data_IF_041239417772
#
_entry.id   IF_041239417772
#
_cell.length_a   1.000
_cell.length_b   1.000
_cell.length_c   1.000
_cell.angle_alpha   90.00
_cell.angle_beta   90.00
_cell.angle_gamma   90.00
#
_symmetry.space_group_name_H-M   'P 1'
#
loop_
_entity.id
_entity.type
_entity.pdbx_description
1 polymer ?
#
# COMPACT_ATOMS: atom_id res chain seq x y z
N UNK A 1 9.15 16.33 -32.29
CA UNK A 1 7.84 15.37 -33.68
C UNK A 1 8.47 14.56 -34.61
N UNK A 2 8.71 13.87 -34.53
CA UNK A 2 9.79 12.63 -35.83
C UNK A 2 8.65 11.79 -35.60
N UNK A 3 8.03 12.42 -36.80
CA UNK A 3 7.22 11.51 -37.73
C UNK A 3 8.15 10.61 -38.48
N UNK A 4 8.34 9.12 -37.99
CA UNK A 4 9.05 8.52 -38.76
C UNK A 4 7.96 7.74 -39.66
N UNK A 5 8.00 8.08 -41.41
CA UNK A 5 7.10 7.45 -41.77
C UNK A 5 7.89 5.86 -42.56
N UNK A 6 7.70 4.83 -41.17
CA UNK A 6 8.06 3.39 -41.54
C UNK A 6 7.79 3.45 -43.02
N UNK A 7 8.73 3.23 -44.16
CA UNK A 7 8.13 2.42 -45.70
C UNK A 7 8.58 1.04 -45.03
N UNK A 8 7.80 0.34 -44.94
CA UNK A 8 7.65 -1.24 -44.77
C UNK A 8 6.68 -1.89 -45.82
N UNK A 9 7.48 -2.17 -47.20
CA UNK A 9 6.69 -2.58 -48.34
C UNK A 9 6.90 -4.03 -47.70
N UNK A 10 5.66 -4.64 -46.92
CA UNK A 10 5.08 -5.76 -46.64
C UNK A 10 4.20 -6.08 -47.93
N UNK A 11 4.44 -7.12 -48.39
CA UNK A 11 3.33 -7.72 -49.58
C UNK A 11 2.56 -8.79 -48.43
N UNK A 12 1.62 -8.57 -47.95
CA UNK A 12 1.09 -9.87 -46.87
C UNK A 12 -0.57 -9.08 -46.42
N UNK A 13 -1.18 -9.53 -46.44
CA UNK A 13 -2.71 -9.27 -45.55
C UNK A 13 -2.14 -8.88 -44.07
N UNK A 14 -1.80 -7.64 -43.73
CA UNK A 14 -1.76 -7.51 -42.19
C UNK A 14 -3.07 -7.28 -41.83
N UNK A 15 -3.08 -7.72 -40.50
CA UNK A 15 -4.43 -7.04 -39.82
C UNK A 15 -4.17 -6.17 -38.96
N UNK A 16 -5.18 -4.68 -39.49
CA UNK A 16 -4.58 -3.55 -38.40
C UNK A 16 -6.02 -3.23 -37.03
N UNK A 17 -5.67 -2.75 -36.31
CA UNK A 17 -6.40 -2.92 -34.93
C UNK A 17 -7.32 -1.77 -35.57
N UNK A 18 -9.25 -1.83 -35.25
CA UNK A 18 -9.54 -0.38 -35.82
C UNK A 18 -9.48 0.97 -35.24
N UNK A 19 -9.93 1.89 -35.50
CA UNK A 19 -9.58 3.34 -35.18
C UNK A 19 -9.83 3.70 -33.65
N UNK A 20 -8.68 4.01 -32.90
CA UNK A 20 -8.90 4.09 -31.43
C UNK A 20 -8.83 2.82 -30.57
N UNK A 21 -8.11 1.91 -31.65
CA UNK A 21 -7.62 0.57 -30.33
C UNK A 21 -5.82 0.50 -31.33
N UNK A 22 -5.01 -0.33 -30.32
CA UNK A 22 -3.74 -0.24 -30.48
C UNK A 22 -3.91 -1.90 -29.94
N UNK A 23 -2.55 -2.33 -30.82
CA UNK A 23 -2.27 -3.62 -30.62
C UNK A 23 -1.54 -3.78 -28.91
N UNK A 24 -2.34 -4.31 -28.26
CA UNK A 24 -1.47 -5.50 -27.28
C UNK A 24 -1.04 -6.59 -27.49
N UNK A 25 -0.01 -7.21 -26.97
CA UNK A 25 0.27 -8.56 -27.63
C UNK A 25 0.11 -8.91 -28.79
N UNK A 26 -0.88 -9.55 -28.94
CA UNK A 26 -1.74 -10.42 -30.10
C UNK A 26 -3.19 -9.57 -30.18
N UNK A 27 -3.97 -9.20 -29.04
CA UNK A 27 -5.40 -8.70 -30.07
C UNK A 27 -4.96 -6.79 -29.24
N UNK A 28 -6.59 -6.00 -29.85
CA UNK A 28 -6.67 -5.25 -30.00
C UNK A 28 -7.41 -4.26 -28.77
N UNK A 29 -6.49 -3.73 -27.97
CA UNK A 29 -7.29 -3.09 -26.84
C UNK A 29 -7.12 -1.50 -26.66
N UNK A 30 -8.00 -0.88 -26.48
CA UNK A 30 -8.75 0.61 -26.26
C UNK A 30 -7.59 1.56 -26.22
N UNK A 31 -6.88 2.79 -27.07
CA UNK A 31 -6.09 3.51 -26.63
C UNK A 31 -6.13 3.78 -25.09
N UNK A 32 -7.33 3.84 -24.25
CA UNK A 32 -7.38 4.20 -22.89
C UNK A 32 -6.72 3.42 -22.24
N UNK A 33 -6.82 1.69 -22.50
CA UNK A 33 -6.55 0.80 -21.46
C UNK A 33 -4.77 0.48 -21.56
N UNK A 34 -4.20 0.85 -22.53
CA UNK A 34 -3.30 0.24 -23.02
C UNK A 34 -2.29 1.15 -21.81
N UNK A 35 -1.10 0.27 -21.25
CA UNK A 35 -0.29 0.54 -20.03
C UNK A 35 0.58 1.82 -20.72
N UNK A 36 1.38 2.55 -19.39
CA UNK A 36 2.25 3.44 -19.42
C UNK A 36 3.75 3.13 -19.80
N UNK A 37 4.69 3.26 -20.06
CA UNK A 37 5.90 3.24 -20.28
C UNK A 37 6.75 4.08 -19.41
N UNK A 38 7.72 3.66 -18.78
CA UNK A 38 8.56 4.38 -18.08
C UNK A 38 9.74 3.60 -18.09
N UNK A 39 10.72 4.64 -18.82
CA UNK A 39 12.41 4.56 -18.74
C UNK A 39 13.06 3.68 -17.86
N UNK A 40 13.42 2.64 -18.15
CA UNK A 40 14.23 2.29 -16.82
C UNK A 40 13.47 1.15 -16.15
N UNK A 41 12.05 1.41 -16.31
CA UNK A 41 11.15 -0.14 -15.36
C UNK A 41 10.40 -0.41 -16.70
N UNK A 42 10.06 0.27 -17.48
CA UNK A 42 9.27 -1.11 -18.53
C UNK A 42 7.48 -0.61 -18.66
N UNK A 43 6.77 -1.38 -18.72
CA UNK A 43 5.25 -1.16 -19.09
C UNK A 43 4.82 -1.18 -17.73
N UNK A 44 3.92 -0.49 -17.30
CA UNK A 44 2.85 0.08 -16.18
C UNK A 44 1.26 -0.37 -16.56
N UNK A 45 0.55 -1.46 -16.44
CA UNK A 45 -0.84 -1.46 -16.86
C UNK A 45 -1.26 -0.27 -16.63
N UNK A 46 -2.43 0.28 -17.31
CA UNK A 46 -3.29 1.19 -17.12
C UNK A 46 -4.21 1.20 -15.30
N UNK A 47 -4.32 2.51 -14.72
CA UNK A 47 -5.04 2.24 -13.45
C UNK A 47 -3.85 1.82 -12.03
N UNK A 48 -2.29 1.69 -12.80
CA UNK A 48 -1.47 0.90 -11.80
C UNK A 48 -0.31 1.88 -11.67
N UNK A 49 -0.12 2.05 -10.26
CA UNK A 49 0.95 2.91 -9.73
C UNK A 49 2.48 2.31 -9.61
N UNK A 50 3.90 2.72 -9.77
CA UNK A 50 4.95 2.63 -9.59
C UNK A 50 5.45 3.40 -8.63
N UNK A 51 6.49 2.91 -8.07
CA UNK A 51 8.04 3.51 -6.72
C UNK A 51 8.86 3.00 -7.26
N UNK A 52 9.31 4.23 -7.73
CA UNK A 52 10.91 4.09 -7.64
C UNK A 52 11.86 3.20 -6.75
N UNK A 53 13.08 2.63 -6.95
CA UNK A 53 14.16 1.38 -5.96
C UNK A 53 14.37 2.83 -4.96
N UNK A 54 14.72 4.12 -5.09
CA UNK A 54 14.99 4.98 -3.93
C UNK A 54 14.09 5.34 -3.21
N UNK A 55 12.47 5.35 -3.23
CA UNK A 55 11.09 5.98 -3.44
C UNK A 55 11.35 7.24 -3.05
N UNK A 56 12.13 8.15 -4.18
CA UNK A 56 12.60 9.30 -4.17
C UNK A 56 11.20 9.84 -5.50
N UNK A 57 10.28 9.37 -6.23
CA UNK A 57 8.97 9.27 -7.01
C UNK A 57 7.80 8.49 -6.72
N UNK A 58 6.85 8.10 -7.11
CA UNK A 58 5.97 7.81 -7.14
C UNK A 58 5.15 8.53 -8.42
N UNK A 59 4.90 7.21 -9.55
CA UNK A 59 3.97 7.28 -10.55
C UNK A 59 3.22 6.71 -10.97
N UNK A 60 1.61 7.13 -11.55
CA UNK A 60 0.35 6.40 -11.62
C UNK A 60 0.28 6.54 -13.10
N UNK A 61 0.08 5.48 -14.00
CA UNK A 61 -0.59 5.36 -15.09
C UNK A 61 -1.93 5.29 -15.21
N UNK A 62 -2.37 6.47 -15.74
CA UNK A 62 -3.68 6.47 -15.90
C UNK A 62 -4.40 7.25 -17.81
N UNK A 63 -4.98 6.34 -18.42
CA UNK A 63 -5.34 6.18 -19.77
C UNK A 63 -4.42 6.46 -20.76
N UNK A 64 -3.14 5.57 -20.72
CA UNK A 64 -1.78 5.76 -21.10
C UNK A 64 -1.04 7.07 -20.94
N UNK A 65 -1.15 8.00 -20.05
CA UNK A 65 -0.32 8.98 -19.12
C UNK A 65 0.63 8.65 -17.94
N UNK A 66 1.12 8.78 -18.35
CA UNK A 66 2.40 8.58 -17.13
C UNK A 66 2.50 10.08 -16.24
N UNK A 67 1.81 9.96 -14.94
CA UNK A 67 2.05 11.05 -14.18
C UNK A 67 2.70 10.67 -12.45
N UNK A 68 4.00 11.68 -12.69
CA UNK A 68 4.95 11.38 -11.89
C UNK A 68 5.06 12.39 -10.04
N UNK A 69 5.29 11.99 -9.41
CA UNK A 69 4.58 13.48 -8.18
C UNK A 69 5.80 12.82 -7.29
N UNK A 70 7.05 13.60 -6.63
CA UNK A 70 8.00 13.32 -5.38
C UNK A 70 7.12 12.80 -4.20
N UNK A 71 7.96 11.58 -3.44
CA UNK A 71 7.59 10.99 -2.73
C UNK A 71 8.75 10.07 -1.87
N UNK A 72 8.19 10.15 -0.53
CA UNK A 72 9.10 10.00 0.68
C UNK A 72 8.67 8.84 2.07
N UNK A 73 9.43 8.75 2.43
CA UNK A 73 8.51 7.71 3.45
C UNK A 73 8.85 8.61 4.54
N UNK A 74 7.93 8.38 5.39
CA UNK A 74 7.85 8.51 6.78
C UNK A 74 9.36 8.44 7.79
N UNK A 75 10.15 9.31 8.60
CA UNK A 75 10.96 8.51 9.22
C UNK A 75 10.85 7.43 9.96
N UNK A 76 9.47 6.70 10.32
CA UNK A 76 9.49 5.27 10.95
C UNK A 76 8.80 4.76 9.91
N UNK A 77 9.05 4.82 8.57
CA UNK A 77 8.73 3.57 7.54
C UNK A 77 9.99 3.29 6.61
N UNK A 78 9.55 2.37 6.14
CA UNK A 78 11.14 1.75 5.38
C UNK A 78 10.66 1.72 3.91
N UNK A 79 11.17 2.25 2.75
CA UNK A 79 11.17 1.97 1.56
C UNK A 79 11.53 0.15 1.03
N UNK A 80 10.71 -0.30 1.15
CA UNK A 80 10.40 -1.77 1.01
C UNK A 80 9.93 -2.28 -0.58
N UNK A 81 9.86 -3.44 -0.79
CA UNK A 81 9.49 -4.77 -1.43
C UNK A 81 8.17 -5.47 -0.10
N UNK A 82 6.93 -5.40 -0.50
CA UNK A 82 6.10 -6.03 0.34
C UNK A 82 4.92 -6.86 -0.73
N UNK A 83 4.85 -8.72 -1.04
CA UNK A 83 4.21 -9.07 -2.38
C UNK A 83 3.92 -8.25 -3.64
N UNK A 84 5.51 -8.61 -3.83
CA UNK A 84 5.76 -7.72 -5.48
C UNK A 84 5.25 -6.24 -5.65
N UNK A 85 4.99 -5.54 -4.28
CA UNK A 85 4.47 -3.99 -4.61
C UNK A 85 5.59 -3.23 -3.36
N UNK A 86 6.17 -2.51 -4.06
CA UNK A 86 7.44 -1.07 -3.59
C UNK A 86 6.42 -0.01 -3.22
N UNK A 87 6.99 -0.09 -1.86
CA UNK A 87 6.17 1.36 -1.16
C UNK A 87 6.55 1.42 -0.15
N UNK A 88 6.62 2.52 0.76
CA UNK A 88 6.61 3.06 1.69
C UNK A 88 5.82 1.92 3.27
N UNK A 89 6.81 1.52 3.93
CA UNK A 89 5.81 0.82 4.91
C UNK A 89 6.23 1.02 6.11
N UNK A 90 4.95 1.34 7.34
CA UNK A 90 5.34 1.64 8.20
C UNK A 90 6.45 0.84 9.07
N UNK A 91 7.04 1.55 9.98
CA UNK A 91 7.80 -0.09 10.89
C UNK A 91 6.99 -0.28 12.21
N UNK A 92 7.22 -1.44 13.00
CA UNK A 92 6.71 -1.81 14.26
C UNK A 92 6.52 -1.04 15.21
N UNK A 93 4.97 -1.01 15.35
CA UNK A 93 4.91 -0.04 16.43
C UNK A 93 4.52 1.73 16.01
N UNK A 94 4.39 1.31 14.58
CA UNK A 94 3.54 2.68 13.93
C UNK A 94 2.72 1.93 12.48
N UNK A 95 1.73 3.10 12.01
CA UNK A 95 0.78 2.74 10.96
C UNK A 95 0.05 3.86 10.41
N UNK A 96 -0.12 3.85 8.76
CA UNK A 96 -0.53 4.95 8.36
C UNK A 96 -0.27 4.61 6.59
N UNK A 97 0.03 5.35 6.19
CA UNK A 97 0.25 4.98 4.45
C UNK A 97 1.74 4.86 3.89
N UNK A 98 2.50 5.05 5.18
CA UNK A 98 3.90 4.77 4.59
C UNK A 98 4.93 6.12 4.93
N UNK A 99 3.75 7.13 4.10
CA UNK A 99 4.55 8.72 3.98
C UNK A 99 4.23 9.46 5.52
N UNK A 100 2.79 9.20 6.12
CA UNK A 100 2.92 9.72 7.28
C UNK A 100 2.86 8.40 8.16
N UNK A 101 3.27 7.94 9.07
CA UNK A 101 3.50 7.10 10.32
C UNK A 101 3.20 7.31 11.79
N UNK A 102 2.18 6.89 12.24
CA UNK A 102 1.37 7.45 13.45
C UNK A 102 1.77 6.13 14.85
N UNK A 103 2.37 6.08 15.76
CA UNK A 103 2.73 5.58 16.33
C UNK A 103 1.27 4.76 17.17
N UNK A 104 1.18 3.50 17.09
CA UNK A 104 0.78 2.39 17.32
C UNK A 104 0.63 2.12 18.31
N UNK A 105 -0.37 1.88 19.52
CA UNK A 105 0.49 1.18 20.87
C UNK A 105 0.00 -0.29 20.56
N UNK A 106 1.34 -0.61 21.18
CA UNK A 106 1.62 -2.19 20.68
C UNK A 106 0.92 -2.83 21.69
N UNK A 107 0.56 -2.74 22.97
CA UNK A 107 -0.46 -2.91 24.09
C UNK A 107 -0.87 -1.74 25.06
N UNK A 108 -1.46 -2.85 25.80
CA UNK A 108 -1.90 -1.58 27.17
C UNK A 108 -1.04 -1.11 28.05
N UNK A 109 0.46 -0.94 27.80
CA UNK A 109 1.56 -1.29 28.52
C UNK A 109 2.50 0.18 27.77
N UNK A 110 2.08 0.15 26.82
CA UNK A 110 2.60 1.30 26.18
C UNK A 110 1.80 2.65 25.69
N UNK A 111 0.42 2.13 25.95
CA UNK A 111 -0.80 2.74 26.65
C UNK A 111 -0.54 3.87 27.65
N UNK A 112 0.10 3.06 28.85
CA UNK A 112 0.04 3.12 30.07
C UNK A 112 1.55 3.94 30.28
N UNK A 113 2.73 3.33 29.44
CA UNK A 113 3.93 4.50 29.65
C UNK A 113 4.00 6.14 28.69
N UNK A 114 3.08 5.96 27.81
CA UNK A 114 2.59 7.26 27.07
C UNK A 114 1.77 8.23 27.81
N UNK A 115 1.53 7.71 29.57
CA UNK A 115 0.43 8.44 30.17
C UNK A 115 -0.24 8.15 30.21
N UNK A 116 -1.30 7.25 30.05
CA UNK A 116 -2.30 7.14 29.42
C UNK A 116 -2.93 6.04 31.31
N UNK A 117 -3.85 6.98 31.97
CA UNK A 117 -4.21 6.51 33.36
C UNK A 117 -5.62 5.86 33.36
N UNK A 118 -6.33 6.46 31.97
CA UNK A 118 -7.84 5.66 32.55
C UNK A 118 -7.84 4.57 32.06
N UNK A 119 -8.84 3.68 32.83
CA UNK A 119 -9.05 2.39 31.94
C UNK A 119 -10.08 2.63 30.89
N UNK A 120 -10.52 1.57 29.98
CA UNK A 120 -11.62 1.45 28.63
C UNK A 120 -11.01 0.87 27.36
N UNK A 121 -11.83 0.84 26.45
CA UNK A 121 -11.07 0.43 25.57
C UNK A 121 -10.79 1.67 24.30
N UNK A 122 -9.33 0.74 23.96
CA UNK A 122 -8.08 1.00 22.88
C UNK A 122 -8.22 0.56 21.69
N UNK A 123 -7.49 1.09 20.68
CA UNK A 123 -7.46 0.36 19.49
C UNK A 123 -5.69 0.19 19.74
N UNK A 124 -5.47 -1.31 19.90
CA UNK A 124 -4.05 -1.37 19.66
C UNK A 124 -3.97 -2.30 18.44
N UNK A 125 -2.56 -2.65 18.22
CA UNK A 125 -1.87 -3.04 16.80
C UNK A 125 -0.61 -3.89 17.33
N UNK A 126 -0.41 -4.83 17.71
CA UNK A 126 0.34 -5.64 18.52
C UNK A 126 1.65 -5.80 17.33
N UNK A 127 2.62 -5.96 17.80
CA UNK A 127 3.81 -6.31 16.91
C UNK A 127 4.16 -7.49 16.05
N UNK A 128 4.11 -7.57 15.15
CA UNK A 128 3.71 -8.48 13.90
C UNK A 128 2.28 -9.31 13.43
N UNK A 129 1.55 -8.26 14.02
CA UNK A 129 0.19 -8.46 13.43
C UNK A 129 0.18 -7.75 11.84
N UNK A 130 -0.44 -8.28 11.15
CA UNK A 130 -0.68 -7.84 9.74
C UNK A 130 -2.22 -7.77 9.27
N UNK A 131 -2.53 -7.89 10.02
CA UNK A 131 -4.08 -6.91 10.50
C UNK A 131 -3.87 -5.36 10.14
N UNK A 132 -4.97 -4.83 10.57
CA UNK A 132 -5.63 -3.86 11.24
C UNK A 132 -5.39 -3.36 12.97
N UNK A 133 -5.82 -2.47 13.21
CA UNK A 133 -5.51 -2.09 14.53
C UNK A 133 -6.93 -2.80 15.32
N UNK A 134 -7.27 -3.24 16.85
CA UNK A 134 -8.47 -3.52 17.31
C UNK A 134 -8.69 -3.31 18.36
N UNK A 135 -10.09 -3.28 18.56
CA UNK A 135 -9.69 -2.74 20.52
C UNK A 135 -9.99 -3.68 21.43
N UNK A 136 -9.09 -3.22 22.49
CA UNK A 136 -9.00 -4.41 23.40
C UNK A 136 -9.10 -3.40 24.92
N UNK A 137 -9.92 -3.99 25.29
CA UNK A 137 -9.57 -3.21 27.19
C UNK A 137 -8.73 -2.81 27.86
N UNK A 138 -8.06 -2.26 28.11
CA UNK A 138 -7.37 -1.82 28.95
C UNK A 138 -7.27 -1.23 30.10
N UNK A 139 -6.85 -2.24 31.11
CA UNK A 139 -7.05 -2.02 33.07
C UNK A 139 -5.83 -1.40 33.37
N UNK A 140 -5.98 -0.10 33.47
CA UNK A 140 -4.62 0.79 34.16
C UNK A 140 -4.44 0.82 35.78
N UNK A 141 -5.70 0.29 36.68
CA UNK A 141 -5.47 0.44 38.13
C UNK A 141 -4.75 -0.57 38.87
N UNK A 142 -5.31 -2.16 37.92
CA UNK A 142 -4.35 -3.25 38.65
C UNK A 142 -2.98 -3.38 38.33
N UNK A 143 -2.64 -4.22 39.29
CA UNK A 143 -1.00 -4.18 39.81
C UNK A 143 -0.84 -5.34 38.41
N UNK A 144 -0.60 -4.58 37.45
CA UNK A 144 -0.39 -6.24 36.17
C UNK A 144 -0.28 -5.24 34.55
N UNK A 145 -1.08 -4.37 34.62
CA UNK A 145 -1.31 -2.98 33.72
C UNK A 145 -1.41 -3.66 32.32
N UNK A 146 -2.30 -5.35 32.69
CA UNK A 146 -2.60 -6.30 31.60
C UNK A 146 -3.68 -5.72 30.69
N UNK A 147 -3.27 -6.43 29.32
CA UNK A 147 -4.44 -6.26 28.01
C UNK A 147 -5.24 -7.35 28.34
N UNK A 148 -6.74 -7.17 27.91
CA UNK A 148 -7.87 -8.24 28.03
C UNK A 148 -8.61 -8.13 26.17
N UNK A 149 -8.29 -9.27 25.57
CA UNK A 149 -9.00 -9.26 24.28
C UNK A 149 -10.31 -9.75 24.51
N UNK A 150 -11.33 -8.75 24.22
CA UNK A 150 -12.90 -8.80 24.22
C UNK A 150 -13.55 -9.66 22.50
N UNK A 151 -13.50 -10.76 22.60
CA UNK A 151 -13.91 -11.14 21.51
C UNK A 151 -15.57 -10.24 21.98
N UNK A 152 -16.17 -10.23 20.78
CA UNK A 152 -17.41 -10.01 20.67
C UNK A 152 -18.36 -11.19 20.08
N UNK A 153 -18.89 -11.93 20.17
CA UNK A 153 -19.85 -12.64 19.97
C UNK A 153 -20.70 -13.41 20.63
N UNK A 154 -21.25 -13.20 21.71
CA UNK A 154 -22.11 -13.82 22.54
C UNK A 154 -21.69 -15.09 23.09
N UNK A 155 -20.69 -14.76 24.58
CA UNK A 155 -20.84 -15.68 25.69
C UNK A 155 -19.63 -14.87 26.82
N UNK A 156 -19.84 -15.29 27.86
CA UNK A 156 -19.01 -14.34 28.95
C UNK A 156 -17.62 -15.16 29.45
N UNK A 157 -16.69 -15.10 28.56
CA UNK A 157 -15.57 -15.79 28.83
C UNK A 157 -14.68 -14.71 28.77
N UNK A 158 -13.70 -13.90 29.77
CA UNK A 158 -12.86 -13.43 29.99
C UNK A 158 -11.43 -14.52 29.67
N UNK A 159 -10.56 -14.48 28.54
CA UNK A 159 -10.10 -14.89 28.44
C UNK A 159 -8.51 -13.66 28.83
N UNK A 160 -8.04 -14.22 30.18
CA UNK A 160 -6.84 -14.07 30.69
C UNK A 160 -5.47 -14.49 29.52
N UNK A 161 -4.96 -13.94 29.12
CA UNK A 161 -3.48 -14.89 28.85
C UNK A 161 -2.53 -14.22 29.54
N UNK A 162 -2.16 -14.98 30.55
CA UNK A 162 -0.64 -14.68 31.06
C UNK A 162 0.58 -15.09 30.93
#
# INVERSE_FOLDING_TARGET
MLKTDVTASVQGEGCFCPDGFLLDEDDCAPETECGCFIQGQGVISNGNMYVNYDCSSRCTCNSGVVTCANYHCDQHAICEVRNSIRMCYCVDHFAGDGQTCTTTRGDCLDLYNAGNRNCGVYNIHPTGWSGTSFPVYCDMTTEGRGWTVRFSTWQEDLVTLR
#
